data_IF_982584025005
#
_entry.id   IF_982584025005
#
_cell.length_a   1.000
_cell.length_b   1.000
_cell.length_c   1.000
_cell.angle_alpha   90.00
_cell.angle_beta   90.00
_cell.angle_gamma   90.00
#
_symmetry.space_group_name_H-M   'P 1'
#
loop_
_entity.id
_entity.type
_entity.pdbx_description
1 polymer ?
#
# COMPACT_ATOMS: atom_id res chain seq x y z
N UNK A 1 -0.33 -15.67 -13.05
CA UNK A 1 -0.59 -15.79 -11.83
C UNK A 1 -0.84 -14.52 -10.82
N UNK A 2 -0.13 -13.16 -11.24
CA UNK A 2 -0.27 -12.16 -10.33
C UNK A 2 -1.90 -12.24 -10.36
N UNK A 3 -3.02 -12.01 -11.76
CA UNK A 3 -4.46 -11.95 -12.02
C UNK A 3 -4.97 -12.99 -11.04
N UNK A 4 -4.38 -13.88 -10.77
CA UNK A 4 -4.98 -15.30 -10.00
C UNK A 4 -5.14 -14.98 -8.98
N UNK A 5 -4.01 -14.31 -8.23
CA UNK A 5 -3.54 -13.83 -6.89
C UNK A 5 -4.61 -13.20 -6.76
N UNK A 6 -4.75 -11.74 -7.23
CA UNK A 6 -5.91 -11.24 -7.20
C UNK A 6 -6.92 -11.17 -6.90
N UNK A 7 -7.45 -11.97 -7.68
CA UNK A 7 -8.67 -12.21 -7.38
C UNK A 7 -8.98 -13.17 -6.28
N UNK A 8 -8.03 -14.07 -5.74
CA UNK A 8 -7.96 -14.96 -4.61
C UNK A 8 -8.29 -14.23 -3.24
N UNK A 9 -7.33 -12.98 -3.32
CA UNK A 9 -7.32 -11.78 -2.10
C UNK A 9 -8.55 -10.85 -1.94
N UNK A 10 -9.40 -11.05 -3.06
CA UNK A 10 -10.51 -10.22 -3.26
C UNK A 10 -11.46 -11.53 -2.47
N UNK A 11 -11.40 -12.23 -3.38
CA UNK A 11 -12.10 -13.09 -2.19
C UNK A 11 -12.23 -13.29 -0.83
N UNK A 12 -10.96 -13.21 -0.43
CA UNK A 12 -10.30 -13.49 0.87
C UNK A 12 -10.77 -11.95 1.86
N UNK A 13 -10.97 -10.68 1.30
CA UNK A 13 -11.58 -9.51 1.52
C UNK A 13 -13.08 -9.77 1.65
N UNK A 14 -13.93 -10.15 0.43
CA UNK A 14 -14.61 -10.66 0.73
C UNK A 14 -15.25 -11.58 2.21
N UNK A 15 -14.86 -12.54 2.47
CA UNK A 15 -14.78 -13.44 3.25
C UNK A 15 -14.67 -12.42 4.77
N UNK A 16 -13.49 -11.68 4.55
CA UNK A 16 -13.43 -10.62 5.93
C UNK A 16 -14.46 -9.74 5.94
N UNK A 17 -14.54 -9.32 5.14
CA UNK A 17 -16.01 -8.36 4.98
C UNK A 17 -18.08 -8.28 5.37
N UNK A 18 -18.04 -10.05 5.37
CA UNK A 18 -19.06 -10.29 5.42
C UNK A 18 -20.33 -9.55 4.96
N UNK A 19 -20.11 -9.29 3.84
CA UNK A 19 -21.39 -8.23 3.32
C UNK A 19 -22.74 -8.97 3.83
N UNK A 20 -23.23 -8.01 4.34
CA UNK A 20 -24.83 -8.49 4.79
C UNK A 20 -25.62 -9.53 4.23
N UNK A 21 -25.80 -8.67 2.59
CA UNK A 21 -26.33 -9.50 1.66
C UNK A 21 -26.07 -11.02 1.30
N UNK A 22 -24.58 -11.25 1.39
CA UNK A 22 -24.37 -12.68 0.94
C UNK A 22 -23.94 -13.55 2.61
N UNK A 23 -24.84 -13.44 3.49
CA UNK A 23 -24.63 -14.31 4.52
C UNK A 23 -25.57 -13.79 5.75
N UNK A 24 -26.85 -12.62 5.00
CA UNK A 24 -27.86 -13.02 5.87
C UNK A 24 -28.03 -11.97 7.44
N UNK A 25 -26.90 -11.74 7.75
CA UNK A 25 -27.20 -11.14 8.98
C UNK A 25 -27.41 -9.60 9.61
N UNK A 26 -26.32 -9.35 10.51
CA UNK A 26 -25.95 -7.62 10.86
C UNK A 26 -24.33 -7.43 10.43
N UNK A 27 -24.11 -7.58 9.16
CA UNK A 27 -22.83 -7.73 8.42
C UNK A 27 -23.21 -5.82 8.01
N UNK A 28 -22.08 -5.92 7.36
CA UNK A 28 -21.50 -4.43 6.82
C UNK A 28 -22.78 -3.31 5.97
N UNK A 29 -23.57 -2.53 6.18
CA UNK A 29 -24.15 -1.86 5.50
C UNK A 29 -23.87 -1.06 3.92
N UNK A 30 -24.96 -2.34 2.91
CA UNK A 30 -24.44 -1.79 1.27
C UNK A 30 -23.90 -0.53 1.19
N UNK A 31 -24.18 0.51 1.61
CA UNK A 31 -23.78 1.65 1.39
C UNK A 31 -22.18 1.84 2.19
N UNK A 32 -21.91 1.43 3.43
CA UNK A 32 -20.61 1.20 3.67
C UNK A 32 -19.55 0.64 2.89
N UNK A 33 -20.06 -0.89 2.57
CA UNK A 33 -19.15 -1.10 1.60
C UNK A 33 -19.07 -0.74 0.32
N UNK A 34 -19.81 -0.11 -0.43
CA UNK A 34 -19.53 1.02 -1.67
C UNK A 34 -18.51 1.95 -1.27
N UNK A 35 -19.07 3.02 -0.20
CA UNK A 35 -18.15 3.82 0.01
C UNK A 35 -16.92 3.29 0.16
N UNK A 36 -16.38 2.01 0.90
CA UNK A 36 -14.91 1.64 1.29
C UNK A 36 -14.30 0.89 -0.01
N UNK A 37 -15.25 0.84 -0.85
CA UNK A 37 -14.91 0.17 -2.33
C UNK A 37 -14.02 1.57 -3.27
N UNK A 38 -14.88 2.31 -2.83
CA UNK A 38 -15.06 3.99 -3.93
C UNK A 38 -13.30 4.70 -3.02
N UNK A 39 -13.24 3.93 -2.01
CA UNK A 39 -12.08 4.61 -0.89
C UNK A 39 -10.93 4.08 -1.52
N UNK A 40 -10.98 2.83 -1.93
CA UNK A 40 -9.63 1.67 -1.89
C UNK A 40 -9.56 2.07 -3.44
N UNK A 41 -10.57 2.40 -4.42
CA UNK A 41 -10.71 2.58 -5.71
C UNK A 41 -9.37 4.08 -5.87
N UNK A 42 -10.67 5.00 -5.34
CA UNK A 42 -9.62 6.51 -5.07
C UNK A 42 -8.21 6.81 -4.56
N UNK A 43 -8.33 5.65 -3.12
CA UNK A 43 -6.48 5.71 -3.03
C UNK A 43 -5.44 4.99 -3.81
N UNK A 44 -5.83 4.17 -4.47
CA UNK A 44 -5.24 3.13 -5.65
C UNK A 44 -4.60 4.15 -6.43
N UNK A 45 -5.87 4.99 -7.16
CA UNK A 45 -5.60 6.44 -7.96
C UNK A 45 -4.50 7.03 -7.25
N UNK A 46 -4.75 8.01 -6.77
CA UNK A 46 -4.14 8.88 -5.94
C UNK A 46 -2.47 8.18 -5.04
N UNK A 47 -2.16 7.17 -4.71
CA UNK A 47 -1.12 6.12 -4.78
C UNK A 47 -0.03 6.14 -6.01
N UNK A 48 -0.81 6.16 -6.90
CA UNK A 48 -0.41 6.13 -8.67
C UNK A 48 0.34 7.30 -8.46
N UNK A 49 -0.38 8.57 -8.72
CA UNK A 49 -0.43 9.70 -9.13
C UNK A 49 0.75 10.34 -8.25
N UNK A 50 0.72 9.78 -6.72
CA UNK A 50 1.93 10.49 -5.86
C UNK A 50 2.49 9.90 -6.48
N UNK A 51 3.21 8.38 -6.84
CA UNK A 51 3.98 7.81 -7.41
C UNK A 51 5.05 8.62 -8.77
N UNK A 52 4.32 8.81 -9.41
CA UNK A 52 4.42 9.50 -10.97
C UNK A 52 4.54 10.73 -10.46
N UNK A 53 4.30 11.46 -9.72
CA UNK A 53 4.97 13.40 -9.70
C UNK A 53 6.12 13.27 -8.63
N UNK A 54 6.61 12.15 -7.99
CA UNK A 54 7.84 11.94 -7.27
C UNK A 54 9.03 12.09 -8.23
N UNK A 55 8.83 11.43 -9.42
CA UNK A 55 9.63 11.28 -10.46
C UNK A 55 10.50 12.91 -10.88
N UNK A 56 9.72 13.98 -10.68
CA UNK A 56 9.55 15.44 -11.11
C UNK A 56 9.50 16.55 -10.16
N UNK A 57 9.42 16.11 -9.22
CA UNK A 57 9.39 17.04 -7.95
C UNK A 57 9.95 16.26 -6.51
N UNK A 58 10.10 17.43 -5.55
CA UNK A 58 10.44 17.38 -4.95
C UNK A 58 9.90 16.49 -3.60
N UNK A 59 10.08 15.85 -2.45
CA UNK A 59 9.40 15.18 -1.78
C UNK A 59 8.70 16.20 -0.56
N UNK A 60 9.10 17.52 -0.21
CA UNK A 60 8.95 18.32 0.41
C UNK A 60 7.37 18.82 -0.30
N UNK A 61 7.70 19.17 -1.58
CA UNK A 61 6.43 19.82 -2.16
C UNK A 61 5.64 19.30 -2.08
N UNK A 62 5.45 17.70 -2.43
CA UNK A 62 4.14 16.56 -2.11
C UNK A 62 3.98 16.97 -0.99
N UNK A 63 4.56 16.51 0.15
CA UNK A 63 3.93 16.78 1.17
C UNK A 63 2.77 18.28 1.82
N UNK A 64 3.91 19.21 1.33
CA UNK A 64 3.33 20.25 1.40
C UNK A 64 1.61 20.03 0.43
N UNK A 65 1.63 20.21 -0.62
CA UNK A 65 0.45 20.18 -1.53
C UNK A 65 -0.44 18.86 -0.57
N UNK A 66 -0.22 17.84 -0.33
CA UNK A 66 -1.17 16.45 0.05
C UNK A 66 -1.51 16.96 1.69
N UNK A 67 -0.63 17.92 2.22
CA UNK A 67 -0.88 18.09 3.96
C UNK A 67 -2.37 19.27 3.21
N UNK A 68 -2.02 20.78 2.77
CA UNK A 68 -2.61 21.16 2.29
C UNK A 68 -3.81 20.86 1.52
N UNK A 69 -3.71 19.87 0.92
CA UNK A 69 -5.84 19.17 0.72
C UNK A 69 -6.19 18.49 1.39
N UNK A 70 -5.53 17.56 2.17
CA UNK A 70 -5.97 17.39 3.73
C UNK A 70 -6.54 18.11 4.43
N UNK A 71 -5.64 19.66 4.91
CA UNK A 71 -6.63 20.25 5.36
C UNK A 71 -8.03 21.26 4.67
N UNK A 72 -7.84 21.39 3.48
CA UNK A 72 -9.12 22.01 3.10
C UNK A 72 -10.23 21.09 2.64
N UNK A 73 -9.81 19.17 2.74
CA UNK A 73 -10.86 18.35 2.95
C UNK A 73 -11.63 17.84 4.16
N UNK A 74 -10.45 18.23 5.42
CA UNK A 74 -11.11 18.09 6.65
C UNK A 74 -12.11 19.12 7.30
N UNK A 75 -11.67 20.84 6.45
CA UNK A 75 -12.65 22.12 6.79
C UNK A 75 -13.79 21.39 5.86
N UNK A 76 -14.17 21.18 4.50
CA UNK A 76 -15.29 21.14 4.20
C UNK A 76 -16.15 20.08 4.38
N UNK A 77 -15.26 18.34 5.44
CA UNK A 77 -16.17 17.68 6.02
C UNK A 77 -16.96 18.03 7.03
N UNK A 78 -15.88 19.10 7.98
CA UNK A 78 -16.39 19.73 8.89
C UNK A 78 -17.80 20.79 8.75
N UNK A 79 -17.85 21.47 7.81
CA UNK A 79 -18.80 21.76 7.18
C UNK A 79 -20.25 21.30 7.07
N UNK A 80 -19.83 20.42 5.99
CA UNK A 80 -20.77 18.96 5.31
C UNK A 80 -21.35 17.97 5.77
N UNK A 81 -20.58 17.76 7.14
CA UNK A 81 -21.04 16.30 7.65
C UNK A 81 -21.64 16.95 9.10
N UNK A 82 -23.32 16.79 9.20
CA UNK A 82 -23.72 17.13 10.66
C UNK A 82 -23.03 16.18 11.63
N UNK A 83 -22.51 16.87 12.59
CA UNK A 83 -21.97 16.63 13.95
C UNK A 83 -20.56 15.80 13.87
N UNK A 84 -19.79 16.33 13.24
CA UNK A 84 -18.65 16.23 12.95
C UNK A 84 -17.51 16.79 13.72
N UNK A 85 -18.44 17.81 14.07
CA UNK A 85 -17.63 19.32 14.90
C UNK A 85 -17.48 18.88 15.95
N UNK A 86 -16.83 18.28 16.80
CA UNK A 86 -16.29 17.81 18.12
C UNK A 86 -16.12 19.06 18.67
N UNK A 87 -16.66 19.53 19.77
CA UNK A 87 -16.45 20.50 20.57
C UNK A 87 -16.01 19.85 21.97
N UNK A 88 -14.71 20.16 21.79
CA UNK A 88 -13.17 19.51 22.64
C UNK A 88 -13.76 19.93 24.26
N UNK A 89 -14.29 18.95 25.04
CA UNK A 89 -14.78 19.61 26.57
C UNK A 89 -13.60 19.72 28.04
N UNK A 90 -12.59 18.72 27.25
CA UNK A 90 -11.67 18.38 27.90
C UNK A 90 -10.12 19.22 27.50
N UNK A 91 -8.88 19.26 28.05
CA UNK A 91 -7.63 19.53 27.73
C UNK A 91 -6.82 18.53 27.12
N UNK A 92 -7.41 17.12 27.71
CA UNK A 92 -6.47 15.78 27.67
C UNK A 92 -6.97 15.50 26.03
N UNK A 93 -8.23 15.60 25.96
CA UNK A 93 -8.77 15.13 24.47
C UNK A 93 -7.90 16.43 23.13
N UNK A 94 -7.41 17.79 23.71
CA UNK A 94 -6.64 18.15 22.58
C UNK A 94 -5.23 17.21 22.75
N UNK A 95 -5.13 16.75 23.29
CA UNK A 95 -3.66 16.48 23.82
C UNK A 95 -3.38 15.13 22.76
N UNK A 96 -4.34 14.35 22.90
CA UNK A 96 -4.49 13.57 22.30
C UNK A 96 -4.94 13.18 21.05
N UNK A 97 -5.71 14.27 20.44
CA UNK A 97 -5.99 14.57 19.14
C UNK A 97 -4.16 15.07 18.56
N UNK A 98 -3.50 15.77 19.03
CA UNK A 98 -2.08 16.24 18.91
C UNK A 98 -1.52 15.50 18.45
N UNK A 99 -1.34 14.20 19.88
CA UNK A 99 -0.37 13.10 19.96
C UNK A 99 -1.06 12.25 17.99
N UNK A 100 -1.91 12.01 18.29
CA UNK A 100 -2.72 11.39 17.43
C UNK A 100 -2.19 11.56 15.85
N UNK A 101 -2.58 12.85 15.63
CA UNK A 101 -2.22 13.74 13.98
C UNK A 101 -0.81 14.11 14.17
N UNK A 102 -0.24 14.20 14.98
CA UNK A 102 1.32 14.21 14.91
C UNK A 102 1.87 12.75 14.47
N UNK A 103 1.43 11.97 14.98
CA UNK A 103 1.83 10.18 14.70
C UNK A 103 1.78 9.84 13.78
N UNK A 104 0.08 10.73 13.33
CA UNK A 104 -0.10 9.78 11.62
C UNK A 104 0.14 10.72 10.71
N UNK A 105 0.50 12.01 10.75
CA UNK A 105 1.38 12.85 10.06
C UNK A 105 2.84 12.32 9.95
N UNK A 106 3.78 11.75 11.04
CA UNK A 106 4.80 10.69 10.69
C UNK A 106 4.73 9.90 9.99
N UNK A 107 3.78 8.88 10.09
CA UNK A 107 3.94 7.80 9.97
C UNK A 107 3.33 7.74 8.01
N UNK A 108 2.65 8.81 7.74
CA UNK A 108 2.71 9.47 6.19
C UNK A 108 3.65 10.09 5.42
N UNK A 109 4.58 10.58 6.09
CA UNK A 109 5.90 11.27 5.74
C UNK A 109 6.96 10.36 5.83
N UNK A 110 6.73 8.93 6.70
CA UNK A 110 8.08 7.89 6.88
C UNK A 110 7.34 7.26 5.49
N UNK A 111 6.02 6.60 5.00
CA UNK A 111 5.61 6.02 4.41
C UNK A 111 5.97 6.60 2.64
N UNK A 112 5.90 7.81 2.78
CA UNK A 112 6.34 8.93 1.41
C UNK A 112 7.81 8.83 1.11
N UNK A 113 8.77 8.56 2.13
CA UNK A 113 9.96 8.69 2.29
C UNK A 113 10.88 7.78 1.97
N UNK A 114 9.73 6.05 2.96
CA UNK A 114 10.27 5.00 2.40
C UNK A 114 10.12 4.31 0.63
N UNK A 115 8.88 4.67 0.22
CA UNK A 115 8.67 5.04 -1.25
C UNK A 115 9.50 5.26 -1.95
N UNK A 116 10.52 5.80 -1.66
CA UNK A 116 11.90 6.55 -2.23
C UNK A 116 13.26 5.42 -2.36
N UNK A 117 13.31 5.13 -0.81
CA UNK A 117 14.35 4.50 -0.42
C UNK A 117 14.36 2.85 -1.20
N UNK A 118 13.16 2.35 -1.25
CA UNK A 118 12.81 0.82 -1.41
C UNK A 118 12.53 0.49 -2.44
N UNK A 119 13.96 0.01 -3.25
CA UNK A 119 13.95 -1.22 -4.23
C UNK A 119 12.63 -1.98 -4.21
N UNK A 120 11.87 -2.78 -5.18
CA UNK A 120 10.76 -3.74 -5.10
C UNK A 120 10.43 -4.56 -4.15
N UNK A 121 11.82 -5.00 -3.35
CA UNK A 121 11.70 -6.36 -2.65
C UNK A 121 11.50 -5.85 -1.05
N UNK A 122 11.70 -4.60 -0.27
CA UNK A 122 11.75 -4.72 1.09
C UNK A 122 10.05 -3.91 0.82
N UNK A 123 9.44 -3.72 -0.10
CA UNK A 123 7.66 -3.42 -0.57
C UNK A 123 6.72 -4.87 -0.29
N UNK A 124 7.36 -5.65 -0.10
CA UNK A 124 6.20 -6.35 -0.04
C UNK A 124 6.17 -7.05 1.39
N UNK A 125 7.58 -6.77 2.12
CA UNK A 125 7.92 -7.62 3.47
C UNK A 125 7.11 -6.52 4.37
N UNK A 126 6.86 -5.10 4.50
CA UNK A 126 5.69 -4.43 4.78
C UNK A 126 4.41 -4.47 4.66
N UNK A 127 4.07 -4.91 3.41
CA UNK A 127 2.64 -5.36 3.31
C UNK A 127 2.25 -6.74 3.97
N UNK A 128 3.42 -7.44 4.53
CA UNK A 128 2.79 -8.32 5.44
C UNK A 128 2.40 -8.04 6.42
N UNK A 129 4.03 -7.36 7.81
CA UNK A 129 3.38 -6.95 8.84
C UNK A 129 2.02 -5.86 8.96
N UNK A 130 1.92 -5.30 8.15
CA UNK A 130 0.76 -4.59 7.69
C UNK A 130 -0.61 -5.36 8.37
N UNK A 131 -1.32 -6.37 7.83
CA UNK A 131 -1.90 -7.81 8.19
C UNK A 131 -1.68 -7.84 9.41
N UNK A 132 -0.79 -8.55 9.61
CA UNK A 132 -0.29 -9.23 10.92
C UNK A 132 -0.69 -7.74 12.48
N UNK A 133 0.00 -6.93 11.55
CA UNK A 133 -0.44 -5.54 13.16
C UNK A 133 -1.88 -5.58 13.09
N UNK A 134 -2.66 -5.37 11.74
CA UNK A 134 -4.07 -4.69 11.86
C UNK A 134 -4.95 -5.83 12.77
N UNK A 135 -4.56 -7.15 12.59
CA UNK A 135 -5.48 -8.27 13.68
C UNK A 135 -5.22 -8.10 14.77
N UNK A 136 -3.79 -7.85 15.15
CA UNK A 136 -3.51 -7.63 16.78
C UNK A 136 -4.05 -6.30 17.58
N UNK A 137 -3.84 -5.28 16.62
CA UNK A 137 -4.01 -3.84 17.03
C UNK A 137 -5.76 -3.84 16.74
N UNK A 138 -6.37 -4.62 16.25
CA UNK A 138 -7.88 -4.81 15.91
C UNK A 138 -8.50 -5.74 17.35
N UNK A 139 -7.72 -6.90 17.88
CA UNK A 139 -8.15 -7.66 19.01
C UNK A 139 -7.91 -6.76 19.99
N UNK A 140 -6.65 -6.24 20.36
CA UNK A 140 -6.59 -5.70 21.82
C UNK A 140 -7.35 -4.20 21.96
N UNK A 141 -7.42 -3.32 20.75
CA UNK A 141 -8.24 -1.91 21.07
C UNK A 141 -9.77 -2.15 20.51
N UNK A 142 -10.14 -3.16 20.25
CA UNK A 142 -11.71 -3.12 19.56
C UNK A 142 -12.48 -4.38 20.33
N UNK A 143 -11.72 -4.96 21.29
CA UNK A 143 -11.99 -6.54 21.59
C UNK A 143 -13.18 -7.21 20.56
N UNK A 144 -12.88 -6.77 19.51
CA UNK A 144 -13.82 -7.80 18.80
C UNK A 144 -12.84 -9.26 18.26
N UNK A 145 -13.43 -9.84 18.74
CA UNK A 145 -13.00 -11.56 18.58
C UNK A 145 -13.04 -11.81 17.02
N UNK A 146 -11.89 -11.89 16.29
CA UNK A 146 -12.41 -12.16 14.87
C UNK A 146 -12.40 -13.61 14.97
N UNK A 147 -13.64 -14.18 14.00
CA UNK A 147 -14.36 -15.57 14.00
C UNK A 147 -13.48 -16.39 13.19
N UNK A 148 -13.52 -17.57 13.32
CA UNK A 148 -13.06 -18.61 12.44
C UNK A 148 -13.21 -18.21 10.66
N UNK A 149 -13.82 -17.57 10.54
CA UNK A 149 -14.35 -17.44 8.73
C UNK A 149 -13.40 -15.75 8.26
N UNK A 150 -13.24 -14.84 9.39
CA UNK A 150 -12.43 -13.89 9.17
C UNK A 150 -10.53 -13.93 9.65
N UNK A 151 -10.42 -15.22 10.24
CA UNK A 151 -9.16 -15.92 10.25
C UNK A 151 -8.73 -16.84 9.08
N UNK A 152 -9.53 -17.46 8.54
CA UNK A 152 -9.54 -17.80 7.35
C UNK A 152 -9.59 -16.72 6.60
N UNK A 153 -9.76 -15.86 5.43
CA UNK A 153 -9.68 -14.93 4.93
C UNK A 153 -8.73 -13.87 5.07
N UNK A 154 -7.96 -13.66 6.79
CA UNK A 154 -6.88 -12.97 6.67
C UNK A 154 -6.07 -14.32 6.52
N UNK A 155 -5.69 -15.23 6.48
CA UNK A 155 -5.05 -16.59 6.37
C UNK A 155 -4.81 -16.41 4.74
N UNK A 156 -5.86 -16.78 3.87
CA UNK A 156 -6.05 -16.47 2.56
C UNK A 156 -4.91 -15.03 1.89
N UNK A 157 -5.31 -14.12 2.06
CA UNK A 157 -5.05 -13.31 2.34
C UNK A 157 -3.34 -12.87 1.99
N UNK A 158 -2.73 -13.22 3.76
CA UNK A 158 -1.46 -13.09 3.67
C UNK A 158 -0.85 -14.04 2.96
N UNK A 159 -1.30 -15.48 2.35
CA UNK A 159 -0.61 -16.40 1.59
C UNK A 159 -0.68 -16.02 0.60
N UNK A 160 -1.56 -15.10 -0.32
CA UNK A 160 -1.12 -14.77 -1.64
C UNK A 160 -0.72 -13.70 -1.57
N UNK A 161 -0.64 -12.91 -0.57
CA UNK A 161 0.77 -11.67 -0.37
C UNK A 161 2.17 -12.60 -0.90
N UNK A 162 1.55 -13.04 0.09
CA UNK A 162 3.53 -14.44 0.33
C UNK A 162 3.67 -14.73 -1.27
N UNK A 163 2.97 -15.62 -1.99
CA UNK A 163 3.31 -15.81 -3.50
C UNK A 163 3.21 -15.08 -4.03
N UNK A 164 2.92 -13.67 -3.86
CA UNK A 164 3.35 -12.47 -4.78
C UNK A 164 4.19 -12.34 -4.62
N UNK A 165 4.32 -11.42 -3.71
CA UNK A 165 6.34 -11.27 -3.49
C UNK A 165 7.01 -12.09 -3.31
N UNK A 166 6.95 -13.51 -3.27
CA UNK A 166 8.30 -14.43 -4.12
C UNK A 166 7.85 -14.38 -5.62
N UNK A 167 6.90 -14.45 -6.23
CA UNK A 167 7.22 -14.11 -7.79
C UNK A 167 7.61 -13.01 -8.22
N UNK A 168 7.51 -12.14 -7.38
CA UNK A 168 8.38 -10.34 -8.08
C UNK A 168 9.91 -10.41 -7.86
N UNK A 169 9.89 -11.17 -6.46
CA UNK A 169 11.50 -11.50 -6.68
C UNK A 169 12.38 -12.10 -7.55
N UNK A 170 11.57 -13.07 -7.92
CA UNK A 170 12.04 -14.11 -9.21
C UNK A 170 12.29 -13.50 -10.37
N UNK A 171 11.27 -12.88 -11.04
CA UNK A 171 11.07 -11.64 -12.35
C UNK A 171 12.24 -11.10 -12.11
N UNK A 172 12.68 -10.28 -10.95
CA UNK A 172 13.99 -9.21 -10.82
C UNK A 172 14.59 -10.04 -11.18
N UNK A 173 15.19 -10.98 -10.18
CA UNK A 173 16.42 -11.67 -10.60
C UNK A 173 16.87 -12.27 -12.00
N UNK A 174 15.78 -12.31 -12.56
CA UNK A 174 15.65 -13.06 -14.38
C UNK A 174 16.40 -11.51 -15.03
N UNK A 175 15.66 -10.54 -14.61
CA UNK A 175 15.51 -9.55 -15.05
C UNK A 175 17.53 -8.96 -14.95
N UNK A 176 17.85 -8.93 -13.78
CA UNK A 176 19.22 -8.43 -13.68
C UNK A 176 20.20 -9.69 -14.49
N UNK A 177 20.39 -11.17 -14.19
CA UNK A 177 21.16 -12.17 -15.11
C UNK A 177 20.50 -11.53 -16.64
N UNK A 178 19.93 -11.19 -17.21
CA UNK A 178 19.84 -10.86 -18.56
C UNK A 178 20.18 -9.58 -18.82
N UNK A 179 20.20 -8.61 -18.10
CA UNK A 179 20.97 -7.55 -18.50
C UNK A 179 22.90 -7.57 -18.18
N UNK A 180 23.29 -8.62 -17.23
CA UNK A 180 23.88 -8.92 -17.14
C UNK A 180 24.62 -10.25 -18.37
N UNK A 181 24.10 -10.87 -18.60
CA UNK A 181 24.35 -11.54 -19.67
C UNK A 181 24.08 -10.75 -21.14
N UNK A 182 23.59 -9.12 -21.62
CA UNK A 182 23.99 -8.44 -22.36
C UNK A 182 25.00 -7.38 -22.24
N UNK A 183 25.88 -7.16 -21.17
CA UNK A 183 27.15 -6.66 -20.83
C UNK A 183 28.08 -7.84 -21.28
N UNK A 184 28.06 -8.71 -20.80
CA UNK A 184 28.71 -9.75 -21.22
C UNK A 184 29.34 -9.89 -22.59
N UNK A 185 27.94 -10.22 -23.32
CA UNK A 185 28.17 -9.77 -24.88
C UNK A 185 27.99 -8.84 -25.25
N UNK A 186 28.08 -7.85 -25.18
CA UNK A 186 28.79 -6.43 -25.75
C UNK A 186 30.19 -6.35 -25.31
N UNK A 187 30.42 -6.72 -24.60
CA UNK A 187 32.21 -6.82 -24.23
C UNK A 187 32.64 -7.78 -25.28
N UNK A 188 32.35 -8.77 -25.06
CA UNK A 188 32.56 -10.04 -26.25
C UNK A 188 32.80 -9.81 -27.52
N UNK A 189 31.86 -8.97 -27.86
CA UNK A 189 31.62 -8.24 -29.21
C UNK A 189 32.43 -7.52 -29.96
N UNK A 190 32.86 -6.56 -28.70
CA UNK A 190 33.83 -5.30 -28.59
C UNK A 190 35.52 -5.56 -29.23
N UNK A 191 35.60 -7.01 -27.81
CA UNK A 191 37.09 -7.26 -27.80
C UNK A 191 37.21 -8.36 -29.25
N UNK A 192 36.39 -9.07 -29.68
CA UNK A 192 36.08 -9.45 -31.32
C UNK A 192 36.64 -8.23 -32.50
N UNK A 193 35.74 -7.15 -32.36
CA UNK A 193 36.40 -6.40 -33.01
C UNK A 193 37.52 -5.35 -32.93
N UNK A 194 37.90 -5.60 -32.08
CA UNK A 194 39.05 -4.90 -31.50
C UNK A 194 40.11 -5.91 -32.54
N UNK A 195 40.29 -7.14 -32.07
CA UNK A 195 41.03 -8.42 -32.51
C UNK A 195 41.14 -8.49 -34.19
N UNK A 196 39.65 -8.25 -34.66
CA UNK A 196 39.83 -8.04 -36.17
C UNK A 196 40.20 -6.96 -37.15
N UNK A 197 40.44 -5.19 -36.37
CA UNK A 197 40.87 -4.60 -36.83
C UNK A 197 42.49 -4.36 -36.92
N UNK A 198 43.22 -5.11 -35.29
CA UNK A 198 44.61 -5.45 -35.52
C UNK A 198 45.03 -6.34 -36.55
N UNK A 199 44.49 -7.61 -36.77
CA UNK A 199 45.05 -8.70 -38.09
C UNK A 199 44.78 -7.34 -39.49
N UNK A 200 44.27 -7.19 -39.58
CA UNK A 200 43.92 -6.38 -40.37
C UNK A 200 44.99 -4.90 -41.04
N UNK A 201 45.87 -4.32 -40.10
CA UNK A 201 47.28 -3.41 -40.36
C UNK A 201 48.05 -4.16 -40.71
#
# INVERSE_FOLDING_TARGET
IVVVAMVISLGGVVMIAKPSFLFGGKGINKLGLVLALMQAAFGACARIVVRDLRRTETTDIIMVYSGTMHCICAVVACITVPGSVVILQHTWQVVTLLLTGSCAYGAQVTLTAALRLVEASPATAMSYLTVVWGLILGYFFFSEVPGLWELLGAAVVCSTTMLLGWDEKRQLNKQQQQHQLQLEGSESEDEQNEHETDTRS
#
